data_IF_943924949763
#
_entry.id   IF_943924949763
#
_cell.length_a   1.000
_cell.length_b   1.000
_cell.length_c   1.000
_cell.angle_alpha   90.00
_cell.angle_beta   90.00
_cell.angle_gamma   90.00
#
_symmetry.space_group_name_H-M   'P 1'
#
loop_
_entity.id
_entity.type
_entity.pdbx_description
1 polymer ?
#
# COMPACT_ATOMS: atom_id res chain seq x y z
N UNK A 1 -3.17 10.25 -10.93
CA UNK A 1 -4.26 9.33 -10.55
C UNK A 1 -4.41 8.86 -8.74
N UNK A 2 -4.91 8.49 -8.53
CA UNK A 2 -4.94 8.16 -6.51
C UNK A 2 -4.25 6.85 -6.46
N UNK A 3 -4.31 5.28 -7.91
CA UNK A 3 -3.05 4.62 -7.64
C UNK A 3 -1.84 4.98 -8.38
N UNK A 4 -1.45 5.75 -9.02
CA UNK A 4 -0.05 6.28 -8.92
C UNK A 4 0.56 6.45 -7.89
N UNK A 5 -0.29 7.55 -6.77
CA UNK A 5 0.33 8.31 -6.01
C UNK A 5 0.88 7.28 -4.71
N UNK A 6 0.05 6.41 -4.51
CA UNK A 6 -0.38 5.27 -3.67
C UNK A 6 0.71 4.44 -3.94
N UNK A 7 0.69 4.01 -5.35
CA UNK A 7 1.57 3.23 -5.97
C UNK A 7 3.63 3.76 -5.80
N UNK A 8 3.28 5.23 -5.88
CA UNK A 8 4.93 5.64 -5.45
C UNK A 8 5.24 5.66 -3.88
N UNK A 9 4.05 5.70 -2.96
CA UNK A 9 4.11 5.77 -1.71
C UNK A 9 4.32 3.83 -1.42
N UNK A 10 3.85 3.24 -1.81
CA UNK A 10 4.71 1.37 -1.25
C UNK A 10 5.87 1.75 -2.21
N UNK A 11 6.60 2.03 -3.26
CA UNK A 11 7.82 2.08 -3.44
C UNK A 11 8.77 3.06 -2.59
N UNK A 12 8.29 3.91 -2.42
CA UNK A 12 8.98 5.15 -1.39
C UNK A 12 9.29 4.48 -0.20
N UNK A 13 8.61 3.56 0.60
CA UNK A 13 9.04 2.63 1.69
C UNK A 13 9.11 1.36 1.54
N UNK A 14 8.97 0.77 0.34
CA UNK A 14 9.75 -0.39 -0.03
C UNK A 14 10.36 -0.22 -1.16
N UNK A 15 11.47 0.13 -1.32
CA UNK A 15 12.65 0.89 -2.39
C UNK A 15 12.60 -0.55 -3.52
N UNK A 16 13.19 -1.92 -2.84
CA UNK A 16 13.13 -2.92 -3.19
C UNK A 16 12.27 -3.16 -4.49
N UNK A 17 10.68 -3.30 -4.06
CA UNK A 17 9.67 -3.04 -4.89
C UNK A 17 9.79 -2.62 -6.66
N UNK A 18 10.31 -1.39 -6.30
CA UNK A 18 10.89 -0.53 -7.61
C UNK A 18 11.65 -1.33 -8.68
N UNK A 19 12.94 -2.22 -8.12
CA UNK A 19 14.06 -2.23 -8.42
C UNK A 19 13.59 -3.51 -9.57
N UNK A 20 13.21 -2.69 -10.84
CA UNK A 20 13.34 -3.74 -11.81
C UNK A 20 14.50 -4.79 -12.59
N UNK A 21 15.66 -4.71 -11.70
CA UNK A 21 16.58 -5.26 -12.05
C UNK A 21 16.79 -6.55 -11.40
N UNK A 22 16.16 -6.49 -9.67
CA UNK A 22 15.96 -7.36 -8.63
C UNK A 22 14.85 -8.34 -9.00
N UNK A 23 13.47 -8.19 -9.24
CA UNK A 23 12.23 -8.87 -9.60
C UNK A 23 12.48 -9.33 -10.75
N UNK A 24 12.68 -10.55 -10.84
CA UNK A 24 12.06 -11.74 -12.40
C UNK A 24 11.07 -12.23 -12.19
N UNK A 25 9.91 -11.75 -13.06
CA UNK A 25 8.17 -12.20 -12.86
C UNK A 25 8.73 -13.56 -13.50
N UNK A 26 8.18 -14.40 -11.92
CA UNK A 26 7.62 -15.84 -12.03
C UNK A 26 8.99 -16.57 -11.32
N UNK A 27 10.27 -16.14 -11.19
CA UNK A 27 11.20 -16.51 -10.44
C UNK A 27 11.02 -16.02 -9.06
N UNK A 28 10.97 -14.82 -8.82
CA UNK A 28 10.41 -13.83 -7.42
C UNK A 28 8.77 -13.91 -6.92
N UNK A 29 8.44 -13.43 -5.53
CA UNK A 29 6.93 -14.11 -5.51
C UNK A 29 6.83 -12.08 -5.34
N UNK A 30 7.07 -11.79 -6.32
CA UNK A 30 6.79 -10.05 -6.48
C UNK A 30 5.70 -9.39 -5.94
N UNK A 31 4.48 -10.21 -6.28
CA UNK A 31 2.97 -9.86 -6.00
C UNK A 31 3.00 -9.97 -4.48
N UNK A 32 3.60 -11.15 -4.17
CA UNK A 32 3.25 -11.28 -2.39
C UNK A 32 3.91 -9.99 -1.74
N UNK A 33 5.06 -9.76 -2.11
CA UNK A 33 5.83 -8.39 -1.46
C UNK A 33 5.02 -7.07 -1.97
N UNK A 34 4.77 -7.27 -2.88
CA UNK A 34 3.80 -5.82 -3.30
C UNK A 34 2.35 -5.75 -2.35
N UNK A 35 1.84 -6.91 -2.25
CA UNK A 35 0.48 -6.96 -1.96
C UNK A 35 1.12 -6.95 -0.34
N UNK A 36 2.30 -7.01 0.61
CA UNK A 36 2.31 -6.87 2.13
C UNK A 36 2.88 -6.00 1.83
N UNK A 37 3.65 -5.03 1.05
CA UNK A 37 4.09 -3.50 1.08
C UNK A 37 2.71 -3.18 1.00
N UNK A 38 1.69 -3.06 -0.26
CA UNK A 38 0.52 -2.10 0.15
C UNK A 38 -0.71 -2.13 1.46
N UNK A 39 -0.74 -3.65 2.17
CA UNK A 39 -0.79 -3.72 3.44
C UNK A 39 -0.18 -3.08 4.47
N UNK A 40 1.16 -2.92 4.76
CA UNK A 40 1.95 -2.40 5.63
C UNK A 40 1.68 -0.71 5.50
N UNK A 41 1.53 -0.29 4.18
CA UNK A 41 1.40 0.87 3.72
C UNK A 41 0.04 1.93 4.31
N UNK A 42 -0.88 0.79 3.85
CA UNK A 42 -2.22 1.05 4.46
C UNK A 42 -2.54 1.41 5.97
N UNK A 43 -1.76 0.33 6.85
CA UNK A 43 -1.77 0.29 8.41
C UNK A 43 -0.40 1.66 8.61
N UNK A 44 0.44 2.16 8.14
CA UNK A 44 1.04 3.34 8.32
C UNK A 44 0.33 4.49 8.31
N UNK A 45 -0.89 4.29 7.08
CA UNK A 45 -1.62 5.47 6.97
C UNK A 45 -2.79 5.52 7.69
N UNK A 46 -3.16 4.64 8.41
CA UNK A 46 -4.34 4.65 9.72
C UNK A 46 -3.47 5.35 10.48
N UNK A 47 -2.39 5.13 11.12
CA UNK A 47 -2.01 5.37 12.23
C UNK A 47 -1.14 6.77 12.41
N UNK A 48 -0.56 7.30 11.04
CA UNK A 48 -0.04 8.63 10.47
C UNK A 48 -0.85 9.38 9.64
N UNK A 49 -1.65 9.35 9.60
CA UNK A 49 -2.63 9.58 8.30
C UNK A 49 -1.56 9.81 6.35
N UNK A 50 -1.80 10.48 5.77
CA UNK A 50 -1.12 10.40 4.59
C UNK A 50 -1.50 12.00 4.08
N UNK A 51 -0.39 12.68 3.62
CA UNK A 51 -1.19 14.05 2.79
C UNK A 51 -1.90 13.60 1.90
N UNK A 52 -1.22 12.27 1.15
CA UNK A 52 -2.48 11.93 0.01
C UNK A 52 -3.71 11.65 0.57
N UNK A 53 -4.17 10.98 1.42
CA UNK A 53 -5.70 11.32 1.87
C UNK A 53 -6.01 12.32 2.16
N UNK A 54 -5.32 13.26 3.12
CA UNK A 54 -5.94 14.73 2.74
C UNK A 54 -6.16 15.46 1.49
N UNK A 55 -5.16 15.31 0.50
CA UNK A 55 -5.40 15.99 -0.68
C UNK A 55 -6.74 15.23 -1.25
N UNK A 56 -7.22 14.37 -1.04
CA UNK A 56 -7.70 13.77 -1.86
C UNK A 56 -9.66 13.39 -0.80
N UNK A 57 -9.04 14.43 0.03
CA UNK A 57 -10.74 14.44 1.05
C UNK A 57 -11.31 13.15 1.62
N UNK A 58 -10.11 12.02 2.04
CA UNK A 58 -10.04 10.81 2.08
C UNK A 58 -9.92 10.81 3.86
N UNK A 59 -10.69 10.43 4.38
CA UNK A 59 -9.85 10.27 5.85
C UNK A 59 -9.75 8.86 5.96
N UNK A 60 -8.52 8.67 6.74
CA UNK A 60 -7.91 6.79 6.34
C UNK A 60 -9.02 6.28 7.66
N UNK A 61 -9.39 4.90 7.56
CA UNK A 61 -9.96 4.68 9.03
C UNK A 61 -8.80 4.22 9.78
N UNK A 62 -9.56 4.17 11.16
CA UNK A 62 -8.73 3.67 12.29
C UNK A 62 -8.05 2.17 11.89
N UNK A 63 -7.21 1.67 12.29
CA UNK A 63 -6.51 0.62 12.08
C UNK A 63 -7.24 -0.73 12.28
N UNK A 64 -8.28 -0.38 13.77
CA UNK A 64 -8.95 -1.70 14.39
C UNK A 64 -10.24 -1.96 12.91
N UNK A 65 -10.58 -0.65 12.34
CA UNK A 65 -11.77 -0.90 11.27
C UNK A 65 -10.80 -1.52 9.67
N UNK A 66 -9.81 -1.23 9.83
CA UNK A 66 -9.20 -1.24 8.52
C UNK A 66 -8.69 -3.08 8.58
N UNK A 67 -8.36 -3.47 9.88
CA UNK A 67 -7.87 -5.39 10.32
C UNK A 67 -9.12 -5.63 10.31
N UNK A 68 -10.96 -5.26 10.98
CA UNK A 68 -11.48 -5.65 10.79
C UNK A 68 -12.23 -6.83 9.41
N UNK A 69 -12.39 -7.89 9.88
CA UNK A 69 -12.25 -8.26 8.73
C UNK A 69 -13.80 -8.15 8.38
N UNK A 70 -14.13 -6.82 7.71
CA UNK A 70 -15.43 -6.66 7.29
C UNK A 70 -15.00 -7.28 5.43
N UNK A 71 -15.71 -8.38 4.95
CA UNK A 71 -15.75 -8.60 3.30
C UNK A 71 -15.66 -7.77 2.75
N UNK A 72 -14.74 -6.59 1.98
CA UNK A 72 -14.71 -5.67 0.96
C UNK A 72 -15.03 -6.60 -0.29
N UNK A 73 -16.57 -6.87 -0.36
CA UNK A 73 -17.05 -7.17 -1.69
C UNK A 73 -16.08 -6.26 -2.83
N UNK A 74 -15.55 -7.11 -3.42
CA UNK A 74 -15.52 -6.22 -5.18
C UNK A 74 -16.31 -6.14 -5.64
#
# INVERSE_FOLDING_TARGET
MLVEWEFRKVIQFFAFLGFKYGLKTGLSPIATWYFTGVFLTNCHTCYYGSNNATAFGCTPPCIEEYLSREEREF
#
